data_IF_063877686987
#
_entry.id   IF_063877686987
#
_cell.length_a   1.000
_cell.length_b   1.000
_cell.length_c   1.000
_cell.angle_alpha   90.00
_cell.angle_beta   90.00
_cell.angle_gamma   90.00
#
_symmetry.space_group_name_H-M   'P 1'
#
loop_
_entity.id
_entity.type
_entity.pdbx_description
1 polymer ?
#
# COMPACT_ATOMS: atom_id res chain seq x y z
N UNK A 1 -24.25 -3.10 -0.67
CA UNK A 1 -23.23 -4.34 -1.27
C UNK A 1 -22.48 -4.98 0.18
N UNK A 2 -22.21 -6.01 0.61
CA UNK A 2 -21.22 -6.86 1.41
C UNK A 2 -20.35 -6.64 1.39
N UNK A 3 -19.81 -6.58 2.87
CA UNK A 3 -18.03 -6.05 2.93
C UNK A 3 -17.48 -7.40 2.79
N UNK A 4 -16.56 -7.82 1.85
CA UNK A 4 -15.60 -8.49 1.90
C UNK A 4 -14.20 -8.57 1.56
N UNK A 5 -13.34 -9.48 2.37
CA UNK A 5 -12.20 -8.99 2.71
C UNK A 5 -11.48 -9.52 0.88
N UNK A 6 -10.33 -8.56 0.71
CA UNK A 6 -9.41 -8.88 -0.49
C UNK A 6 -8.77 -9.89 -0.46
N UNK A 7 -8.40 -10.61 -1.43
CA UNK A 7 -7.60 -11.72 -1.18
C UNK A 7 -6.01 -11.20 -1.30
N UNK A 8 -5.71 -10.43 0.08
CA UNK A 8 -4.09 -9.93 -0.19
C UNK A 8 -3.53 -10.40 0.86
N UNK A 9 -2.26 -10.63 0.97
CA UNK A 9 -1.29 -11.20 1.85
C UNK A 9 -0.92 -9.69 2.45
N UNK A 10 -0.53 -9.39 4.05
CA UNK A 10 -0.19 -8.86 4.71
C UNK A 10 0.33 -9.89 5.78
N UNK A 11 1.97 -9.91 5.55
CA UNK A 11 2.48 -11.29 6.62
C UNK A 11 3.02 -11.03 7.70
N UNK A 12 2.89 -11.43 8.79
CA UNK A 12 3.37 -10.94 9.77
C UNK A 12 5.09 -10.28 9.96
N UNK A 13 5.01 -9.33 10.83
CA UNK A 13 5.86 -8.37 10.92
C UNK A 13 6.78 -7.66 9.57
N UNK A 14 5.68 -7.64 8.45
CA UNK A 14 5.73 -7.38 7.19
C UNK A 14 7.27 -8.44 6.70
N UNK A 15 7.14 -9.49 6.70
CA UNK A 15 8.03 -10.34 5.95
C UNK A 15 8.16 -11.62 5.61
N UNK A 16 8.22 -12.08 4.35
CA UNK A 16 8.02 -13.43 3.59
C UNK A 16 9.34 -13.80 3.35
N UNK A 17 9.64 -15.14 2.58
CA UNK A 17 10.19 -16.01 1.94
C UNK A 17 9.99 -15.53 0.59
N UNK A 18 11.19 -14.98 0.05
CA UNK A 18 10.93 -14.49 -1.17
C UNK A 18 10.14 -15.80 -1.83
N UNK A 19 10.32 -16.97 -1.90
CA UNK A 19 10.97 -18.32 -2.29
C UNK A 19 9.12 -18.58 -2.35
N UNK A 20 8.31 -17.80 -1.33
CA UNK A 20 7.12 -18.46 -1.51
C UNK A 20 6.22 -17.26 -2.52
N UNK A 21 6.57 -16.89 -3.16
CA UNK A 21 6.08 -15.42 -3.50
C UNK A 21 5.64 -16.35 -4.95
N UNK A 22 6.09 -16.94 -5.52
CA UNK A 22 5.57 -17.60 -6.82
C UNK A 22 4.50 -18.44 -6.43
N UNK A 23 3.93 -19.28 -5.44
CA UNK A 23 3.04 -20.15 -4.86
C UNK A 23 1.80 -19.37 -4.39
N UNK A 24 1.83 -17.69 -4.39
CA UNK A 24 0.38 -17.10 -4.18
C UNK A 24 -0.27 -16.89 -4.78
N UNK A 25 -0.28 -16.45 -6.03
CA UNK A 25 -1.68 -16.61 -7.12
C UNK A 25 -2.54 -18.35 -7.13
N UNK A 26 -0.95 -19.37 -7.36
CA UNK A 26 -1.78 -20.67 -6.68
C UNK A 26 -2.69 -20.70 -5.33
N UNK A 27 -2.55 -20.00 -5.05
CA UNK A 27 -3.57 -19.59 -3.51
C UNK A 27 -4.39 -18.95 -3.22
N UNK A 28 -4.66 -18.31 -4.25
CA UNK A 28 -5.88 -17.71 -4.60
C UNK A 28 -5.23 -16.17 -4.11
N UNK A 29 -3.80 -15.58 -3.50
CA UNK A 29 -3.73 -14.26 -3.36
C UNK A 29 -3.59 -13.53 -4.53
N UNK A 30 -4.17 -12.20 -5.00
CA UNK A 30 -4.33 -11.40 -5.55
C UNK A 30 -3.19 -9.96 -5.23
N UNK A 31 -2.71 -10.09 -4.31
CA UNK A 31 -1.96 -9.05 -4.30
C UNK A 31 -0.65 -9.50 -2.63
N UNK A 32 0.04 -8.78 -2.07
CA UNK A 32 1.04 -8.58 -1.51
C UNK A 32 1.27 -7.06 -1.09
N UNK A 33 1.65 -6.77 0.50
CA UNK A 33 1.62 -5.67 1.35
C UNK A 33 2.57 -6.11 2.54
N UNK A 34 3.78 -5.66 2.13
CA UNK A 34 5.07 -5.57 2.80
C UNK A 34 5.45 -4.13 3.40
N UNK A 35 6.84 -3.78 3.78
CA UNK A 35 6.86 -2.38 4.49
C UNK A 35 8.59 -2.38 3.39
N UNK A 36 8.84 -0.79 3.57
CA UNK A 36 9.87 -0.80 2.12
C UNK A 36 9.63 -1.13 0.87
N UNK A 37 10.40 -0.27 0.20
CA UNK A 37 10.54 -0.32 -1.16
C UNK A 37 11.81 -1.54 -1.35
N UNK A 38 11.55 -2.58 -0.81
CA UNK A 38 11.69 -4.27 -1.02
C UNK A 38 11.29 -4.19 -2.26
N UNK A 39 12.16 -5.51 -3.13
CA UNK A 39 12.68 -5.96 -4.26
C UNK A 39 11.63 -7.00 -4.43
N UNK A 40 10.22 -6.66 -4.57
CA UNK A 40 9.45 -7.73 -5.22
C UNK A 40 10.46 -7.76 -7.19
N UNK A 41 11.70 -8.29 -6.78
CA UNK A 41 12.17 -8.06 -8.18
C UNK A 41 11.38 -8.79 -9.17
N UNK A 42 10.76 -9.80 -8.92
CA UNK A 42 9.29 -9.68 -10.05
C UNK A 42 8.21 -11.40 -9.05
N UNK A 43 7.26 -10.41 -8.77
CA UNK A 43 6.25 -11.45 -7.77
C UNK A 43 5.24 -12.73 -8.59
N UNK A 44 6.18 -13.25 -9.90
CA UNK A 44 5.14 -13.85 -10.57
C UNK A 44 4.03 -13.29 -11.12
N UNK A 45 3.53 -13.77 -12.33
CA UNK A 45 2.71 -13.03 -13.25
C UNK A 45 1.44 -13.47 -12.40
N UNK A 46 0.77 -12.16 -12.19
CA UNK A 46 -0.93 -12.37 -11.46
C UNK A 46 -0.52 -12.11 -10.16
N UNK A 47 0.41 -11.61 -9.36
CA UNK A 47 0.17 -10.92 -8.13
C UNK A 47 0.77 -9.40 -8.46
N UNK A 48 0.18 -8.54 -7.51
CA UNK A 48 0.41 -7.33 -7.39
C UNK A 48 0.72 -6.73 -5.96
N UNK A 49 1.99 -5.84 -6.17
CA UNK A 49 2.72 -5.60 -5.15
C UNK A 49 2.44 -4.24 -4.93
N UNK A 50 2.16 -4.17 -3.55
CA UNK A 50 2.12 -2.38 -3.14
C UNK A 50 2.21 -2.67 -1.68
N UNK A 51 3.49 -1.87 -1.27
CA UNK A 51 4.04 -1.96 0.39
C UNK A 51 3.26 -0.73 0.77
N UNK A 52 3.55 -0.66 2.63
CA UNK A 52 3.97 0.55 3.14
C UNK A 52 5.38 1.28 2.99
N UNK A 53 5.34 2.52 3.35
CA UNK A 53 6.58 3.12 3.42
C UNK A 53 7.11 3.92 4.65
N UNK A 54 5.86 4.44 4.97
CA UNK A 54 6.08 5.41 6.56
C UNK A 54 5.84 4.97 7.30
N UNK A 55 5.88 4.15 8.22
CA UNK A 55 5.68 3.97 9.64
C UNK A 55 5.71 4.78 10.92
N UNK A 56 4.79 5.09 11.87
CA UNK A 56 4.37 6.29 12.42
C UNK A 56 5.19 5.26 13.77
N UNK A 57 4.80 4.77 13.94
CA UNK A 57 5.81 3.55 15.60
C UNK A 57 7.28 3.26 15.48
N UNK A 58 8.08 4.30 16.81
CA UNK A 58 8.72 4.16 17.63
C UNK A 58 9.20 2.63 17.94
N UNK A 59 9.08 1.57 17.52
CA UNK A 59 9.58 0.41 17.66
C UNK A 59 10.58 0.08 18.48
N UNK A 60 11.78 0.70 18.37
CA UNK A 60 12.45 0.86 18.83
C UNK A 60 13.07 1.49 20.50
N UNK A 61 12.44 2.42 20.08
CA UNK A 61 12.24 3.03 21.54
C UNK A 61 10.96 3.28 22.46
N UNK A 62 10.15 4.69 22.05
CA UNK A 62 9.19 4.80 23.05
C UNK A 62 7.88 3.87 22.84
N UNK A 63 7.91 3.09 22.10
CA UNK A 63 6.40 2.33 21.30
C UNK A 63 5.33 3.42 21.16
N UNK A 64 5.52 4.74 20.46
CA UNK A 64 4.54 5.56 20.72
C UNK A 64 4.52 6.33 19.29
N UNK A 65 4.49 7.58 18.90
CA UNK A 65 4.78 8.06 17.63
C UNK A 65 5.95 8.42 17.42
N UNK A 66 7.05 8.20 16.44
CA UNK A 66 8.16 8.69 16.12
C UNK A 66 7.82 10.26 15.85
N UNK A 67 9.33 10.79 16.17
CA UNK A 67 8.83 12.37 16.19
C UNK A 67 8.36 12.96 14.96
N UNK A 68 7.28 14.01 15.20
CA UNK A 68 6.92 14.52 13.67
C UNK A 68 7.56 15.10 12.44
N UNK A 69 8.58 15.58 13.32
CA UNK A 69 9.50 16.28 12.31
C UNK A 69 10.18 15.11 11.73
N UNK A 70 10.53 13.97 11.91
CA UNK A 70 11.13 12.93 11.20
C UNK A 70 10.46 12.48 9.99
N UNK A 71 9.05 12.25 10.23
CA UNK A 71 7.89 11.52 9.73
C UNK A 71 7.37 12.71 8.41
N UNK A 72 7.61 14.04 9.11
CA UNK A 72 7.55 14.75 7.89
C UNK A 72 8.71 14.86 7.09
N UNK A 73 9.62 14.45 7.23
CA UNK A 73 10.95 14.74 6.63
C UNK A 73 11.05 13.22 5.92
N UNK A 74 10.62 12.37 5.90
CA UNK A 74 10.76 10.89 5.53
C UNK A 74 9.31 11.10 4.23
N UNK A 75 8.39 11.32 4.98
CA UNK A 75 7.02 11.93 3.88
C UNK A 75 7.20 12.53 2.44
N UNK A 76 8.12 13.92 2.75
CA UNK A 76 8.43 14.39 1.99
C UNK A 76 9.47 14.14 1.00
N UNK A 77 10.53 13.60 1.23
CA UNK A 77 11.29 12.66 0.66
C UNK A 77 10.67 11.64 -0.36
N UNK A 78 9.45 10.78 0.11
CA UNK A 78 9.13 10.38 -0.81
C UNK A 78 8.10 10.51 -1.71
N UNK A 79 7.49 11.72 -1.56
CA UNK A 79 6.97 12.72 -2.27
C UNK A 79 7.68 13.14 -3.30
N UNK A 80 8.94 13.49 -3.00
CA UNK A 80 9.72 14.41 -3.94
C UNK A 80 10.05 13.23 -5.35
N UNK A 81 10.52 12.01 -4.40
CA UNK A 81 11.54 10.79 -4.93
C UNK A 81 9.94 10.76 -5.71
N UNK A 82 8.33 10.62 -5.51
CA UNK A 82 8.03 10.06 -6.71
C UNK A 82 7.37 10.95 -7.88
N UNK A 83 7.51 12.56 -7.26
CA UNK A 83 7.46 13.57 -8.21
C UNK A 83 8.46 13.54 -9.37
N UNK A 84 9.54 13.28 -9.00
CA UNK A 84 10.87 13.54 -9.90
C UNK A 84 10.59 12.06 -10.90
N UNK A 85 10.14 10.96 -10.35
CA UNK A 85 10.17 9.70 -11.37
C UNK A 85 8.83 9.84 -12.60
N UNK A 86 7.69 10.30 -11.59
CA UNK A 86 6.31 10.78 -12.53
C UNK A 86 7.04 11.88 -14.03
N UNK A 87 8.04 12.70 -13.69
CA UNK A 87 8.44 13.72 -14.28
C UNK A 87 9.76 13.22 -15.50
N UNK A 88 10.02 12.26 -15.27
CA UNK A 88 10.98 11.66 -16.21
C UNK A 88 10.32 10.93 -16.75
N UNK A 89 9.65 10.36 -16.22
CA UNK A 89 8.15 8.85 -17.14
C UNK A 89 6.99 9.75 -17.01
N UNK A 90 6.53 10.30 -17.59
CA UNK A 90 4.68 10.68 -17.67
C UNK A 90 4.14 9.58 -18.08
N UNK A 91 4.65 8.42 -18.92
CA UNK A 91 3.70 7.45 -19.13
C UNK A 91 3.80 6.22 -17.50
N UNK A 92 4.95 6.37 -16.99
CA UNK A 92 4.85 5.51 -16.11
C UNK A 92 4.02 5.97 -14.81
N UNK A 93 3.01 6.62 -15.40
CA UNK A 93 2.21 7.26 -13.87
C UNK A 93 1.38 5.99 -13.52
N UNK A 94 0.92 4.31 -14.26
CA UNK A 94 0.85 3.28 -13.57
C UNK A 94 1.32 2.91 -12.70
N UNK A 95 3.32 2.45 -13.28
CA UNK A 95 4.04 1.85 -12.78
C UNK A 95 4.40 2.19 -11.55
N UNK A 96 4.31 3.58 -11.15
CA UNK A 96 5.08 4.28 -9.76
C UNK A 96 4.31 3.87 -8.76
N UNK A 97 4.53 2.83 -7.72
CA UNK A 97 4.15 2.63 -6.78
C UNK A 97 3.54 3.38 -5.51
N UNK A 98 2.52 3.49 -5.35
CA UNK A 98 1.83 4.51 -4.43
C UNK A 98 2.45 4.84 -2.64
N UNK A 99 2.15 5.79 -2.22
CA UNK A 99 2.75 5.90 -0.43
C UNK A 99 1.70 4.91 0.21
N UNK A 100 2.18 3.66 0.60
CA UNK A 100 2.11 3.56 1.97
C UNK A 100 2.04 4.34 3.19
N UNK A 101 0.87 4.41 4.13
CA UNK A 101 1.32 4.81 5.69
C UNK A 101 0.83 3.40 6.44
N UNK A 102 1.82 2.74 7.59
CA UNK A 102 1.47 1.92 8.19
C UNK A 102 1.28 2.53 9.44
N UNK A 103 -0.02 1.34 9.54
CA UNK A 103 -1.00 1.89 11.43
C UNK A 103 -1.03 0.40 12.03
N UNK A 104 -1.19 1.50 13.35
CA UNK A 104 -1.28 0.07 13.94
C UNK A 104 -1.92 0.27 15.67
N UNK A 105 -3.42 0.14 15.29
CA UNK A 105 -4.57 0.67 15.90
C UNK A 105 -4.26 -0.04 17.43
N UNK A 106 -3.22 -1.10 17.83
CA UNK A 106 -3.43 -1.76 18.98
C UNK A 106 -2.02 -0.22 19.86
N UNK A 107 -1.26 -0.03 19.84
CA UNK A 107 -0.01 0.28 19.98
C UNK A 107 -0.37 2.23 19.66
N UNK A 108 -0.85 2.80 19.13
CA UNK A 108 -1.30 4.01 18.69
C UNK A 108 -2.04 4.55 19.81
N UNK A 109 -1.41 5.46 20.40
CA UNK A 109 -2.05 6.81 21.00
C UNK A 109 -2.60 7.83 20.96
N UNK A 110 -3.47 8.92 22.00
CA UNK A 110 -3.70 10.16 21.26
C UNK A 110 -2.24 10.89 20.34
N UNK A 111 -1.33 11.12 20.38
CA UNK A 111 -0.21 12.19 19.59
C UNK A 111 -0.27 11.25 18.11
N UNK A 112 0.02 9.98 17.73
CA UNK A 112 -0.44 9.27 16.99
C UNK A 112 -1.60 9.08 15.79
N UNK A 113 -2.67 9.49 16.56
CA UNK A 113 -4.03 10.00 15.99
C UNK A 113 -4.25 11.40 15.45
N UNK A 114 -3.61 12.19 16.02
CA UNK A 114 -3.92 13.60 16.25
C UNK A 114 -2.51 13.84 15.05
N UNK A 115 -1.54 13.07 15.03
CA UNK A 115 -0.40 13.17 13.86
C UNK A 115 -1.19 12.71 12.36
N UNK A 116 -1.78 11.53 12.39
CA UNK A 116 -2.47 11.15 11.31
C UNK A 116 -3.69 12.17 11.10
N UNK A 117 -4.61 12.88 12.27
CA UNK A 117 -5.66 13.41 11.39
C UNK A 117 -5.51 14.96 10.65
N UNK A 118 -3.86 15.16 11.52
CA UNK A 118 -3.40 16.86 11.16
C UNK A 118 -3.08 16.52 9.65
N UNK A 119 -1.96 15.21 9.53
CA UNK A 119 -1.47 14.82 8.27
C UNK A 119 -2.64 14.98 6.95
N UNK A 120 -3.81 13.78 7.54
CA UNK A 120 -4.94 13.68 6.40
C UNK A 120 -5.64 15.23 6.18
N UNK A 121 -5.49 15.97 7.17
CA UNK A 121 -6.73 17.15 6.90
C UNK A 121 -5.47 18.01 5.82
N UNK A 122 -4.41 18.11 6.23
CA UNK A 122 -3.31 18.74 5.29
C UNK A 122 -3.43 18.44 4.19
N UNK A 123 -3.56 17.30 3.72
CA UNK A 123 -3.34 15.93 2.51
C UNK A 123 -4.61 16.38 1.37
N UNK A 124 -5.77 16.63 2.17
CA UNK A 124 -6.90 16.77 1.73
C UNK A 124 -7.36 18.46 1.49
N UNK A 125 -6.89 19.35 2.07
CA UNK A 125 -6.90 20.44 1.51
C UNK A 125 -6.43 20.58 -0.22
N UNK A 126 -7.36 21.20 -0.90
CA UNK A 126 -6.58 21.46 -2.34
C UNK A 126 -5.80 22.87 -2.95
N UNK A 127 -4.78 22.56 -3.40
CA UNK A 127 -3.49 23.73 -3.80
C UNK A 127 -3.75 23.55 -5.30
N UNK A 128 -4.33 25.24 -5.34
CA UNK A 128 -4.59 26.12 -6.85
C UNK A 128 -5.41 25.32 -7.84
N UNK A 129 -6.53 24.89 -6.65
CA UNK A 129 -8.03 24.36 -7.19
C UNK A 129 -8.23 22.80 -7.59
N UNK A 130 -6.87 22.06 -7.28
CA UNK A 130 -6.01 20.66 -7.58
C UNK A 130 -6.32 19.60 -6.00
N UNK A 131 -6.31 19.08 -6.27
CA UNK A 131 -6.13 17.67 -4.87
C UNK A 131 -5.01 17.88 -5.10
N UNK A 132 -4.00 17.82 -3.49
CA UNK A 132 -2.67 17.45 -3.24
C UNK A 132 -2.20 15.80 -3.57
N UNK A 133 -2.70 15.06 -3.30
CA UNK A 133 -2.90 13.65 -3.50
C UNK A 133 -3.94 13.45 -3.64
N UNK A 134 -3.76 11.70 -4.54
CA UNK A 134 -5.09 11.21 -4.70
C UNK A 134 -5.27 10.00 -4.09
N UNK A 135 -6.23 9.89 -3.28
CA UNK A 135 -6.58 8.85 -2.03
C UNK A 135 -6.69 7.52 -2.85
N UNK A 136 -6.24 6.25 -3.12
CA UNK A 136 -6.31 5.24 -3.61
C UNK A 136 -7.10 3.88 -1.95
N UNK A 137 -8.13 3.63 -2.81
CA UNK A 137 -8.71 1.98 -1.70
C UNK A 137 -8.08 1.14 -2.44
N UNK A 138 -7.66 -0.17 -1.22
CA UNK A 138 -7.34 -1.75 -1.45
C UNK A 138 -7.73 -2.02 -3.05
N UNK A 139 -9.15 -1.80 -2.52
CA UNK A 139 -9.52 -2.59 -4.67
C UNK A 139 -8.87 -2.14 -5.69
N UNK A 140 -8.70 -0.50 -5.68
CA UNK A 140 -8.15 0.10 -6.68
C UNK A 140 -6.65 -0.23 -7.18
N UNK A 141 -6.12 -0.70 -5.61
CA UNK A 141 -4.73 -1.13 -5.69
C UNK A 141 -4.54 -2.70 -6.71
N UNK A 142 -5.32 -3.76 -5.95
CA UNK A 142 -5.21 -4.73 -5.70
C UNK A 142 -6.12 -5.53 -7.11
N UNK A 143 -7.31 -4.54 -7.24
CA UNK A 143 -8.05 -5.24 -8.36
C UNK A 143 -8.83 -4.50 -9.18
N UNK A 144 -7.61 -3.87 -10.09
CA UNK A 144 -8.48 -2.67 -10.86
C UNK A 144 -8.95 -3.15 -11.99
N UNK A 145 -8.90 -4.48 -12.31
CA UNK A 145 -9.93 -4.86 -13.42
C UNK A 145 -10.46 -6.20 -12.85
N UNK A 146 -11.58 -6.44 -12.79
CA UNK A 146 -11.71 -8.03 -12.40
C UNK A 146 -12.97 -7.91 -13.25
N UNK A 147 -13.51 -7.08 -14.13
CA UNK A 147 -14.31 -7.53 -15.37
C UNK A 147 -13.72 -7.76 -17.02
N UNK A 148 -12.10 -8.21 -16.94
CA UNK A 148 -11.48 -8.69 -17.66
C UNK A 148 -10.62 -9.88 -17.74
N UNK A 149 -10.95 -10.46 -16.66
CA UNK A 149 -10.63 -11.91 -15.83
C UNK A 149 -11.77 -12.74 -15.65
N UNK A 150 -12.36 -13.52 -17.29
CA UNK A 150 -13.46 -14.07 -17.00
C UNK A 150 -13.23 -15.41 -16.65
N UNK A 151 -14.65 -16.01 -16.07
CA UNK A 151 -15.12 -16.94 -15.70
C UNK A 151 -13.65 -17.80 -15.41
N UNK A 152 -13.73 -17.71 -13.99
CA UNK A 152 -12.90 -19.30 -13.55
C UNK A 152 -13.82 -20.25 -13.62
N UNK A 153 -14.49 -21.06 -14.29
CA UNK A 153 -15.23 -22.01 -14.92
C UNK A 153 -15.56 -22.81 -13.52
N UNK A 154 -16.96 -22.82 -13.76
CA UNK A 154 -17.85 -23.75 -12.52
C UNK A 154 -16.87 -25.16 -12.60
N UNK A 155 -16.48 -26.32 -11.37
CA UNK A 155 -16.97 -27.67 -11.91
C UNK A 155 -17.67 -27.82 -12.67
N UNK A 156 -17.73 -28.84 -13.43
CA UNK A 156 -18.85 -29.69 -14.20
C UNK A 156 -19.62 -30.11 -12.83
N UNK A 157 -21.10 -30.28 -13.04
CA UNK A 157 -21.89 -30.44 -11.77
C UNK A 157 -22.16 -31.99 -12.23
N UNK A 158 -21.23 -32.86 -11.78
CA UNK A 158 -21.88 -34.39 -12.39
C UNK A 158 -23.16 -35.12 -11.96
N UNK A 159 -24.21 -35.26 -12.54
CA UNK A 159 -25.38 -35.46 -12.69
C UNK A 159 -25.41 -36.76 -11.91
#
# INVERSE_FOLDING_TARGET
AAVAALPVLVPPWNRIDPRLLPALPGLGYVGLSTFGAGEARQPGAGLTVCNCHLDIIDWRGTRGLVPASQLLAALTGLLATRRSRLQADPGASGDVEPIGILTHHQVQGADSNDFLRRLFDALCQPRNGRPAVRWLSARQIFAPDRDAIGELSSPPRNG
#
